data_IF_831166095690
#
_entry.id   IF_831166095690
#
_cell.length_a   1.000
_cell.length_b   1.000
_cell.length_c   1.000
_cell.angle_alpha   90.00
_cell.angle_beta   90.00
_cell.angle_gamma   90.00
#
_symmetry.space_group_name_H-M   'P 1'
#
loop_
_entity.id
_entity.type
_entity.pdbx_description
1 polymer ?
#
# COMPACT_ATOMS: atom_id res chain seq x y z
N UNK A 1 14.47 -6.31 -4.34
CA UNK A 1 14.32 -6.08 -3.30
C UNK A 1 15.55 -6.30 -2.06
N UNK A 2 15.53 -5.76 -0.65
CA UNK A 2 16.57 -6.21 0.17
C UNK A 2 16.19 -7.67 0.78
N UNK A 3 15.02 -7.76 0.84
CA UNK A 3 14.86 -9.29 1.26
C UNK A 3 15.70 -10.26 0.11
N UNK A 4 15.27 -10.20 -1.13
CA UNK A 4 15.52 -11.09 -1.51
C UNK A 4 17.08 -11.21 -2.24
N UNK A 5 18.01 -10.28 -0.99
CA UNK A 5 19.37 -10.56 -1.43
C UNK A 5 19.94 -10.90 0.37
N UNK A 6 19.10 -11.32 0.78
CA UNK A 6 19.07 -12.29 1.87
C UNK A 6 19.24 -11.59 2.99
N UNK A 7 18.75 -10.15 3.08
CA UNK A 7 19.13 -9.29 4.09
C UNK A 7 18.80 -9.33 5.44
N UNK A 8 17.22 -10.29 5.95
CA UNK A 8 17.04 -10.86 6.58
C UNK A 8 17.37 -12.46 7.19
N UNK A 9 18.10 -12.86 6.48
CA UNK A 9 18.31 -14.58 6.60
C UNK A 9 19.18 -14.41 8.35
N UNK A 10 18.28 -15.42 9.19
CA UNK A 10 19.06 -15.56 10.22
C UNK A 10 18.17 -14.73 10.99
N UNK A 11 17.19 -14.11 11.31
CA UNK A 11 16.75 -13.10 11.80
C UNK A 11 15.20 -13.97 12.53
N UNK A 12 15.14 -14.02 13.81
CA UNK A 12 13.98 -14.38 14.13
C UNK A 12 12.78 -13.95 14.05
N UNK A 13 13.04 -12.84 14.37
CA UNK A 13 11.19 -11.82 13.95
C UNK A 13 12.13 -10.39 13.16
N UNK A 14 11.06 -9.32 12.60
CA UNK A 14 11.72 -8.43 12.19
C UNK A 14 10.49 -7.38 12.97
N UNK A 15 10.75 -5.94 13.51
CA UNK A 15 10.08 -5.04 14.36
C UNK A 15 10.49 -3.71 13.94
N UNK A 16 9.07 -2.64 13.61
CA UNK A 16 9.52 -2.03 12.53
C UNK A 16 8.55 -1.14 13.50
N UNK A 17 8.15 0.63 13.52
CA UNK A 17 7.03 1.19 13.74
C UNK A 17 7.52 2.36 12.68
N UNK A 18 5.63 3.19 12.52
CA UNK A 18 5.03 4.15 11.76
C UNK A 18 4.32 5.35 12.16
N UNK A 19 4.74 6.73 12.21
CA UNK A 19 4.29 7.70 12.85
C UNK A 19 2.81 7.61 11.86
N UNK A 20 1.61 7.80 12.38
CA UNK A 20 0.48 8.07 11.78
C UNK A 20 -0.72 9.07 13.08
N UNK A 21 -1.26 9.68 11.88
CA UNK A 21 -3.12 10.65 13.08
C UNK A 21 -3.54 9.53 13.61
N UNK A 22 -3.55 10.00 14.99
CA UNK A 22 -4.45 9.34 16.19
C UNK A 22 -4.33 10.21 17.56
N UNK A 23 -5.23 9.68 18.29
CA UNK A 23 -5.86 10.29 19.64
C UNK A 23 -4.06 9.85 20.19
N UNK A 24 -3.63 10.84 21.64
CA UNK A 24 -2.00 11.29 21.61
C UNK A 24 -1.96 10.08 22.64
N UNK A 25 -0.11 9.33 22.47
CA UNK A 25 0.20 8.62 23.04
C UNK A 25 -0.56 7.17 22.74
N UNK A 26 -1.02 7.00 21.56
CA UNK A 26 -1.68 5.95 20.93
C UNK A 26 -0.66 5.14 19.82
N UNK A 27 -0.43 3.76 20.22
CA UNK A 27 0.13 2.96 19.23
C UNK A 27 -1.18 2.31 18.28
N UNK A 28 -0.92 1.97 17.32
CA UNK A 28 -1.69 1.15 16.37
C UNK A 28 -1.42 -0.09 16.06
N UNK A 29 -2.43 -1.22 16.01
CA UNK A 29 -1.90 -2.94 15.70
C UNK A 29 -2.28 -2.69 14.59
N UNK A 30 -2.85 -1.85 13.40
CA UNK A 30 -3.57 -2.15 12.28
C UNK A 30 -3.07 -2.73 11.54
N UNK A 31 -3.61 -3.50 10.62
CA UNK A 31 -3.10 -4.12 9.50
C UNK A 31 -2.57 -3.03 8.39
N UNK A 32 -2.41 -2.78 7.16
CA UNK A 32 -1.95 -2.21 5.84
C UNK A 32 -2.67 -2.55 4.59
N UNK A 33 -3.35 -2.16 3.80
CA UNK A 33 -3.92 -2.90 2.52
C UNK A 33 -2.64 -3.29 1.46
N UNK A 34 -3.02 -4.18 1.00
CA UNK A 34 -2.43 -4.90 -0.12
C UNK A 34 -1.91 -4.06 -1.02
N UNK A 35 -1.67 -3.99 -2.23
CA UNK A 35 -1.12 -2.73 -3.18
C UNK A 35 -0.77 -3.72 -4.77
N UNK A 36 -1.13 -3.42 -5.53
CA UNK A 36 -1.05 -3.36 -7.19
C UNK A 36 -0.93 -2.50 -7.90
N UNK A 37 0.13 -2.58 -8.43
CA UNK A 37 0.57 -1.32 -9.69
C UNK A 37 0.91 -1.25 -10.86
N UNK A 38 0.23 -0.45 -11.79
CA UNK A 38 0.09 -0.89 -12.93
C UNK A 38 0.96 0.45 -13.40
N UNK A 39 1.72 0.90 -14.81
CA UNK A 39 1.91 1.27 -15.90
C UNK A 39 1.25 0.78 -17.45
N UNK A 40 0.60 1.85 -17.48
CA UNK A 40 -0.18 1.75 -18.65
C UNK A 40 0.23 2.19 -20.00
N UNK A 41 -0.23 2.11 -21.24
CA UNK A 41 1.52 2.29 -22.21
C UNK A 41 -0.04 2.19 -23.46
N UNK A 42 -0.76 3.49 -24.21
CA UNK A 42 -1.19 3.12 -25.12
C UNK A 42 -0.22 4.11 -26.38
N UNK A 43 -0.62 3.46 -27.10
CA UNK A 43 0.50 3.54 -28.84
C UNK A 43 -1.03 3.39 -29.94
N UNK A 44 -1.01 4.47 -30.58
CA UNK A 44 -2.08 5.10 -31.54
C UNK A 44 -1.13 5.72 -32.87
N UNK A 45 -1.65 6.96 -33.30
CA UNK A 45 -1.17 7.28 -34.29
C UNK A 45 -1.55 8.84 -34.34
N UNK A 46 -1.13 9.76 -34.90
CA UNK A 46 -1.12 11.03 -35.14
C UNK A 46 -1.39 11.33 -36.42
N UNK A 47 -2.16 12.24 -36.12
CA UNK A 47 -3.29 13.03 -37.47
C UNK A 47 -3.37 14.56 -37.31
N UNK A 48 -3.80 15.38 -38.23
CA UNK A 48 -4.25 16.76 -37.91
C UNK A 48 -5.71 16.50 -37.67
N UNK A 49 -5.65 17.04 -36.21
CA UNK A 49 -6.85 17.11 -35.12
C UNK A 49 -8.44 17.36 -36.38
N UNK A 50 -8.12 18.24 -37.33
CA UNK A 50 -9.09 19.41 -37.64
C UNK A 50 -9.58 18.45 -39.49
N UNK A 51 -8.27 18.47 -39.86
CA UNK A 51 -7.78 18.67 -41.73
C UNK A 51 -8.03 17.00 -42.08
N UNK A 52 -7.46 15.88 -41.32
CA UNK A 52 -7.90 14.73 -41.08
C UNK A 52 -7.85 13.75 -40.50
N UNK A 53 -8.92 13.96 -39.35
CA UNK A 53 -9.13 13.09 -38.19
C UNK A 53 -8.95 11.78 -38.06
N UNK A 54 -10.15 11.18 -39.40
CA UNK A 54 -9.88 9.56 -39.40
C UNK A 54 -8.88 9.06 -40.15
N UNK A 55 -7.95 9.75 -40.12
CA UNK A 55 -6.45 8.76 -40.26
C UNK A 55 -5.82 8.25 -38.88
N UNK A 56 -6.03 8.90 -38.02
CA UNK A 56 -5.39 8.85 -36.39
C UNK A 56 -6.26 7.83 -35.94
N UNK A 57 -5.42 7.34 -34.61
CA UNK A 57 -6.04 6.49 -33.57
C UNK A 57 -5.42 7.42 -32.22
N UNK A 58 -6.84 7.74 -31.99
CA UNK A 58 -6.22 8.92 -30.74
C UNK A 58 -5.72 8.14 -28.86
N UNK A 59 -4.19 8.01 -29.05
CA UNK A 59 -3.91 7.18 -27.69
C UNK A 59 -4.54 8.13 -26.24
N UNK A 60 -4.68 9.21 -26.12
CA UNK A 60 -5.68 10.08 -25.16
C UNK A 60 -7.09 9.62 -24.53
N UNK A 61 -7.63 9.13 -26.14
CA UNK A 61 -9.13 9.27 -25.93
C UNK A 61 -8.85 7.54 -25.56
N UNK A 62 -8.22 6.65 -26.03
CA UNK A 62 -8.13 5.41 -25.11
C UNK A 62 -7.98 5.30 -23.36
N UNK A 63 -6.97 6.08 -22.73
CA UNK A 63 -6.62 6.43 -21.53
C UNK A 63 -7.67 7.09 -20.95
N UNK A 64 -8.53 7.64 -21.45
CA UNK A 64 -9.68 8.18 -21.38
C UNK A 64 -10.72 7.12 -21.16
N UNK A 65 -11.22 6.67 -21.96
CA UNK A 65 -12.16 5.47 -22.10
C UNK A 65 -11.72 4.10 -21.05
N UNK A 66 -10.24 4.01 -20.90
CA UNK A 66 -10.22 3.23 -20.08
C UNK A 66 -10.15 3.92 -18.10
N UNK A 67 -10.23 5.06 -17.92
CA UNK A 67 -10.51 5.60 -17.12
C UNK A 67 -11.65 5.82 -16.70
N UNK A 68 -12.82 5.90 -17.70
CA UNK A 68 -14.16 6.23 -17.43
C UNK A 68 -14.89 4.76 -17.28
N UNK A 69 -14.20 3.81 -17.77
CA UNK A 69 -14.57 2.13 -17.54
C UNK A 69 -13.74 1.59 -15.97
N UNK A 70 -12.86 2.46 -15.69
CA UNK A 70 -12.99 1.75 -14.53
C UNK A 70 -13.90 2.83 -13.10
N UNK A 71 -13.54 4.23 -13.55
CA UNK A 71 -14.78 4.99 -12.98
C UNK A 71 -16.42 4.22 -12.50
N UNK A 72 -16.78 3.14 -14.09
CA UNK A 72 -17.69 3.02 -13.72
C UNK A 72 -17.50 1.27 -13.25
N UNK A 73 -16.76 0.52 -13.15
CA UNK A 73 -16.04 -0.32 -12.45
C UNK A 73 -16.36 -0.37 -11.02
N UNK A 74 -16.01 1.15 -10.37
CA UNK A 74 -16.10 1.44 -8.80
C UNK A 74 -17.44 1.12 -8.55
N UNK A 75 -18.39 1.02 -8.90
CA UNK A 75 -19.98 0.83 -8.11
C UNK A 75 -19.81 -0.53 -7.54
N UNK A 76 -18.86 -1.65 -8.35
CA UNK A 76 -19.44 -2.95 -8.61
C UNK A 76 -17.42 -3.45 -7.47
N UNK A 77 -17.07 -2.87 -7.67
CA UNK A 77 -16.11 -3.23 -6.34
C UNK A 77 -16.32 -3.13 -4.59
N UNK A 78 -16.19 -3.89 -3.92
CA UNK A 78 -15.95 -3.78 -2.47
C UNK A 78 -15.76 -2.15 -2.42
N UNK A 79 -16.18 -2.21 -0.88
CA UNK A 79 -16.14 -0.37 0.12
C UNK A 79 -14.48 -0.20 0.64
N UNK A 80 -14.09 -1.80 0.49
CA UNK A 80 -12.80 -1.78 1.51
C UNK A 80 -11.28 -1.55 -0.14
N UNK A 81 -11.74 -1.22 -0.90
CA UNK A 81 -11.36 -1.45 -2.33
C UNK A 81 -10.85 0.13 -2.56
N UNK A 82 -9.53 -0.10 -3.43
CA UNK A 82 -9.28 1.90 -3.74
C UNK A 82 -8.73 1.80 -5.28
N UNK A 83 -9.37 1.97 -6.02
CA UNK A 83 -8.49 1.80 -7.66
C UNK A 83 -8.32 3.45 -8.54
N UNK A 84 -7.17 3.75 -8.17
CA UNK A 84 -6.90 5.31 -8.73
C UNK A 84 -5.64 5.37 -9.47
N UNK A 85 -5.71 6.28 -10.34
CA UNK A 85 -4.80 6.56 -11.45
C UNK A 85 -4.48 8.33 -12.15
N UNK A 86 -3.21 7.99 -12.50
CA UNK A 86 -3.31 9.04 -13.37
C UNK A 86 -2.86 9.14 -14.69
N UNK A 87 -2.95 10.27 -15.43
CA UNK A 87 -2.63 10.48 -17.18
C UNK A 87 -1.28 10.69 -17.04
N UNK A 88 -0.73 10.41 -17.61
CA UNK A 88 0.85 11.12 -18.49
C UNK A 88 0.42 10.79 -20.13
N UNK A 89 1.53 11.63 -20.68
CA UNK A 89 1.81 11.62 -22.13
C UNK A 89 3.00 12.84 -22.67
N UNK A 90 3.36 12.56 -23.52
CA UNK A 90 4.70 13.49 -24.10
C UNK A 90 4.14 14.45 -25.60
N UNK A 91 4.39 15.46 -25.71
CA UNK A 91 4.05 16.16 -27.16
C UNK A 91 2.82 16.59 -27.32
N UNK A 92 2.17 16.43 -26.11
CA UNK A 92 0.19 16.60 -26.76
C UNK A 92 0.25 18.23 -26.89
N UNK A 93 -0.81 18.35 -27.97
CA UNK A 93 -1.33 19.75 -28.71
C UNK A 93 -2.67 19.72 -28.94
N UNK A 94 -3.41 20.29 -28.94
CA UNK A 94 -4.89 20.14 -29.43
C UNK A 94 -5.02 20.08 -30.56
N UNK A 95 -3.85 20.36 -31.68
CA UNK A 95 -4.23 20.52 -33.15
C UNK A 95 -3.72 19.11 -33.71
N UNK A 96 -2.79 18.34 -32.85
CA UNK A 96 -2.48 16.97 -33.34
C UNK A 96 -3.48 16.14 -33.08
N UNK A 97 -3.99 14.68 -33.18
CA UNK A 97 -4.52 13.71 -31.90
C UNK A 97 -3.07 12.90 -31.62
N UNK A 98 -3.10 12.76 -30.51
CA UNK A 98 -2.12 12.18 -29.78
C UNK A 98 -1.82 10.63 -29.92
N UNK A 99 -0.89 10.61 -30.32
CA UNK A 99 -0.29 9.35 -30.89
C UNK A 99 0.25 8.05 -29.38
N UNK A 100 0.59 8.31 -28.33
CA UNK A 100 1.07 8.27 -27.31
C UNK A 100 0.10 8.74 -25.89
N UNK A 101 -0.51 7.86 -24.87
CA UNK A 101 -0.45 8.05 -23.48
C UNK A 101 0.02 7.07 -22.97
N UNK A 102 0.29 7.52 -21.40
CA UNK A 102 0.61 6.70 -20.04
C UNK A 102 0.04 6.72 -19.38
N UNK A 103 -0.07 5.88 -18.48
CA UNK A 103 -1.08 5.70 -17.30
C UNK A 103 -0.71 5.22 -15.89
N UNK A 104 -0.48 5.76 -14.79
CA UNK A 104 -0.06 4.89 -13.51
C UNK A 104 -1.26 4.47 -12.48
N UNK A 105 -1.76 3.33 -12.15
CA UNK A 105 -2.73 3.16 -11.83
C UNK A 105 -2.57 2.18 -10.45
N UNK A 106 -3.30 2.31 -9.20
CA UNK A 106 -2.88 1.62 -7.78
C UNK A 106 -4.39 1.08 -7.76
N UNK A 107 -4.26 -0.46 -7.41
CA UNK A 107 -5.52 -1.15 -7.16
C UNK A 107 -4.89 -2.13 -5.29
N UNK A 108 -5.64 -1.34 -4.76
CA UNK A 108 -5.31 -1.82 -2.59
C UNK A 108 -7.01 -2.20 -2.59
N UNK A 109 -6.17 -3.36 -2.01
CA UNK A 109 -7.68 -4.66 -1.17
C UNK A 109 -7.30 -4.78 0.19
N UNK A 110 -8.07 -5.32 1.35
CA UNK A 110 -7.70 -5.67 2.56
C UNK A 110 -6.50 -6.89 2.34
N UNK A 111 -6.71 -7.48 1.50
CA UNK A 111 -5.71 -8.78 1.22
C UNK A 111 -5.41 -8.92 0.11
N UNK A 112 -3.96 -9.51 -0.36
CA UNK A 112 -3.42 -9.55 -1.21
C UNK A 112 -4.24 -10.45 -2.61
N UNK A 113 -4.69 -11.07 -2.00
CA UNK A 113 -5.64 -12.25 -2.88
C UNK A 113 -7.25 -11.62 -3.49
N UNK A 114 -7.40 -10.53 -2.89
CA UNK A 114 -8.76 -9.48 -3.18
C UNK A 114 -8.03 -8.81 -3.89
N UNK A 115 -6.91 -7.85 -3.86
CA UNK A 115 -6.06 -7.14 -4.91
C UNK A 115 -6.15 -7.65 -6.24
N UNK A 116 -5.51 -8.42 -6.43
CA UNK A 116 -5.41 -9.53 -7.40
C UNK A 116 -6.66 -9.72 -8.18
N UNK A 117 -7.73 -10.22 -7.54
CA UNK A 117 -9.01 -10.44 -8.72
C UNK A 117 -9.40 -8.84 -8.55
N UNK A 118 -9.71 -8.29 -8.03
CA UNK A 118 -9.52 -6.63 -8.34
C UNK A 118 -9.19 -5.76 -9.80
N UNK A 119 -7.60 -6.45 -9.71
CA UNK A 119 -6.63 -6.29 -10.52
C UNK A 119 -7.14 -6.81 -11.94
N UNK A 120 -7.34 -7.80 -12.12
CA UNK A 120 -7.60 -8.68 -13.25
C UNK A 120 -9.19 -7.50 -13.91
N UNK A 121 -9.99 -7.42 -13.42
CA UNK A 121 -11.03 -6.60 -13.77
C UNK A 121 -10.70 -5.00 -14.49
N UNK A 122 -9.55 -4.41 -13.65
CA UNK A 122 -9.04 -3.49 -13.87
C UNK A 122 -8.35 -3.14 -15.15
N UNK A 123 -7.46 -4.37 -15.91
CA UNK A 123 -6.87 -4.79 -16.64
C UNK A 123 -7.80 -5.26 -17.77
N UNK A 124 -8.48 -5.76 -17.41
CA UNK A 124 -10.14 -5.84 -18.42
C UNK A 124 -10.44 -4.31 -18.84
N UNK A 125 -10.33 -3.55 -18.51
CA UNK A 125 -10.77 -2.22 -19.02
C UNK A 125 -9.45 -1.43 -19.77
N UNK A 126 -8.51 -1.77 -19.19
CA UNK A 126 -7.22 -0.89 -19.84
C UNK A 126 -7.68 -2.12 -21.44
N UNK A 127 -7.79 -3.30 -22.01
CA UNK A 127 -7.39 -3.88 -22.71
C UNK A 127 -9.05 -3.36 -23.24
N UNK A 128 -9.74 -3.52 -23.05
CA UNK A 128 -11.41 -2.66 -23.96
C UNK A 128 -11.23 -1.79 -24.30
N UNK A 129 -10.37 -0.60 -23.54
CA UNK A 129 -10.24 0.84 -23.87
C UNK A 129 -9.42 0.63 -25.45
N UNK A 130 -8.30 -0.29 -25.41
CA UNK A 130 -7.26 -0.58 -26.61
C UNK A 130 -8.36 -0.74 -27.71
N UNK A 131 -9.56 -1.55 -27.25
CA UNK A 131 -10.05 -2.35 -28.44
C UNK A 131 -11.21 -1.47 -28.86
N UNK A 132 -11.86 -0.85 -28.21
CA UNK A 132 -12.84 0.39 -28.76
C UNK A 132 -12.00 2.13 -29.23
N UNK A 133 -10.58 1.90 -29.19
CA UNK A 133 -10.30 3.11 -30.11
C UNK A 133 -9.61 2.58 -30.89
N UNK A 134 -8.91 1.11 -31.16
CA UNK A 134 -8.18 1.19 -32.35
C UNK A 134 -6.83 1.17 -31.60
N UNK A 135 -6.78 1.34 -30.60
CA UNK A 135 -5.13 1.49 -30.02
C UNK A 135 -4.41 0.53 -29.92
N UNK A 136 -2.88 -0.03 -29.66
CA UNK A 136 -2.35 -1.05 -28.75
C UNK A 136 -2.46 -0.38 -27.48
N UNK A 137 -2.26 -1.35 -26.36
CA UNK A 137 -2.18 -1.13 -25.03
C UNK A 137 -1.31 -2.38 -24.67
N UNK A 138 -0.12 -2.00 -23.72
CA UNK A 138 0.67 -2.65 -22.72
C UNK A 138 0.63 -1.97 -21.53
N UNK A 139 0.38 -3.37 -20.76
CA UNK A 139 -0.10 -3.14 -19.23
C UNK A 139 1.21 -3.81 -18.72
N UNK A 140 1.66 -3.17 -17.49
CA UNK A 140 2.98 -3.58 -17.17
C UNK A 140 2.44 -3.79 -15.38
N UNK A 141 2.02 -4.70 -15.06
CA UNK A 141 1.95 -4.80 -13.64
C UNK A 141 3.50 -4.19 -12.98
N UNK A 142 4.09 -3.35 -12.05
CA UNK A 142 5.43 -3.04 -11.64
C UNK A 142 5.55 -4.18 -10.36
N UNK A 143 6.68 -4.93 -10.63
CA UNK A 143 7.61 -5.70 -9.87
C UNK A 143 7.02 -5.47 -8.07
N UNK A 144 7.11 -6.20 -7.16
CA UNK A 144 7.22 -6.11 -5.84
C UNK A 144 5.60 -5.27 -5.65
N UNK A 145 5.02 -5.82 -5.55
CA UNK A 145 3.54 -5.94 -4.85
C UNK A 145 3.74 -5.60 -3.51
N UNK A 146 3.29 -4.66 -2.54
CA UNK A 146 3.23 -4.71 -1.28
C UNK A 146 1.65 -5.85 -0.73
N UNK A 147 2.41 -6.01 0.25
CA UNK A 147 1.28 -7.26 0.62
C UNK A 147 0.63 -6.36 1.59
N UNK A 148 -0.70 -7.48 2.52
CA UNK A 148 -1.14 -6.70 3.57
C UNK A 148 -0.46 -6.83 4.54
N UNK A 149 -0.48 -6.95 5.50
CA UNK A 149 0.39 -6.34 6.97
C UNK A 149 -0.22 -7.49 7.83
N UNK A 150 0.51 -8.14 8.09
CA UNK A 150 -0.09 -9.35 8.95
C UNK A 150 1.08 -9.12 10.18
N UNK A 151 0.56 -8.70 11.23
CA UNK A 151 0.32 -8.18 13.26
C UNK A 151 1.02 -9.42 13.45
N UNK A 152 1.71 -10.36 13.54
CA UNK A 152 2.46 -11.55 14.80
C UNK A 152 1.14 -11.05 15.75
N UNK A 153 0.51 -12.24 16.00
CA UNK A 153 -0.62 -11.96 17.34
C UNK A 153 0.33 -12.19 19.07
N UNK A 154 1.43 -12.89 19.10
CA UNK A 154 2.05 -12.69 19.96
C UNK A 154 3.02 -11.97 20.09
N UNK A 155 3.75 -11.67 19.54
CA UNK A 155 4.26 -10.02 19.36
C UNK A 155 3.31 -8.69 19.75
N UNK A 156 2.23 -8.84 19.37
CA UNK A 156 1.19 -7.49 19.50
C UNK A 156 0.69 -7.81 20.91
N UNK A 157 0.60 -8.84 21.38
CA UNK A 157 -0.33 -9.48 22.54
C UNK A 157 0.75 -8.78 23.49
N UNK A 158 2.38 -8.84 23.58
CA UNK A 158 3.33 -8.61 24.58
C UNK A 158 3.18 -6.70 24.07
N UNK A 159 3.88 -6.60 23.23
CA UNK A 159 3.42 -5.22 22.68
C UNK A 159 2.56 -4.57 23.45
N UNK A 160 1.50 -4.94 23.54
CA UNK A 160 -0.09 -4.12 24.04
C UNK A 160 0.29 -4.17 25.42
N UNK A 161 1.05 -4.85 26.34
CA UNK A 161 1.08 -5.23 27.85
C UNK A 161 2.36 -4.49 28.62
N UNK A 162 3.12 -4.41 27.60
CA UNK A 162 4.45 -3.16 27.62
C UNK A 162 3.77 -1.60 27.39
N UNK A 163 3.03 -1.68 26.25
CA UNK A 163 2.69 0.03 26.07
C UNK A 163 1.53 -0.08 27.40
N UNK A 164 0.41 -0.52 27.24
CA UNK A 164 -0.55 -0.15 28.72
C UNK A 164 0.07 -0.11 29.51
N UNK A 165 1.38 -0.34 30.53
CA UNK A 165 2.15 -0.80 31.87
C UNK A 165 2.58 1.24 31.16
N UNK A 166 3.12 1.20 30.70
CA UNK A 166 3.89 2.83 30.80
C UNK A 166 3.91 3.57 29.38
N UNK A 167 3.50 3.21 28.27
CA UNK A 167 3.76 4.02 27.53
C UNK A 167 2.24 4.98 26.97
N UNK A 168 0.81 4.06 27.04
CA UNK A 168 -0.26 5.11 26.63
C UNK A 168 -1.13 3.39 26.43
N UNK A 169 -1.97 4.04 25.44
CA UNK A 169 -2.85 2.70 24.65
C UNK A 169 -2.89 2.34 23.85
N UNK A 170 -3.17 1.20 23.42
CA UNK A 170 -3.86 0.70 21.89
C UNK A 170 -4.75 1.45 21.80
N UNK A 171 -4.50 1.37 20.12
CA UNK A 171 -5.59 1.54 19.16
C UNK A 171 -5.75 0.75 17.63
N UNK A 172 -7.28 0.74 17.52
CA UNK A 172 -7.43 -0.16 16.43
C UNK A 172 -8.32 0.04 15.42
N UNK A 173 -8.12 1.41 15.64
CA UNK A 173 -9.46 2.72 14.63
C UNK A 173 -7.86 3.33 13.52
N UNK A 174 -7.16 4.16 14.27
CA UNK A 174 -6.37 4.92 13.47
C UNK A 174 -5.10 4.03 13.37
N UNK A 175 -3.77 5.34 12.50
CA UNK A 175 -2.87 4.21 12.07
C UNK A 175 -2.90 4.15 10.75
N UNK A 176 -1.95 3.13 10.49
CA UNK A 176 -1.96 2.59 8.93
C UNK A 176 -3.00 2.03 8.36
N UNK A 177 -3.94 1.41 8.53
CA UNK A 177 -5.02 0.64 7.64
C UNK A 177 -5.37 0.95 6.71
N UNK A 178 -5.42 2.39 6.32
CA UNK A 178 -6.15 2.13 4.92
C UNK A 178 -4.58 2.57 4.22
N UNK A 179 -2.87 2.81 4.71
CA UNK A 179 -2.03 3.12 3.94
C UNK A 179 -1.47 1.64 2.89
N UNK A 180 -0.45 1.69 2.27
CA UNK A 180 0.43 0.13 1.98
C UNK A 180 1.58 0.39 2.16
N UNK A 181 2.47 -0.47 2.64
CA UNK A 181 3.99 -1.28 3.10
C UNK A 181 4.47 -2.17 2.47
N UNK A 182 5.94 -2.07 2.03
CA UNK A 182 6.43 -3.30 1.32
C UNK A 182 6.85 -3.86 2.74
N UNK A 183 6.92 -3.99 4.16
CA UNK A 183 7.33 -4.71 5.38
C UNK A 183 6.29 -5.39 5.04
N UNK A 184 4.74 -5.36 4.49
CA UNK A 184 3.75 -6.14 4.26
C UNK A 184 4.17 -7.70 4.28
N UNK A 185 5.20 -7.23 2.83
CA UNK A 185 5.98 -8.76 2.51
C UNK A 185 6.81 -9.15 3.55
N UNK A 186 7.54 -8.80 4.21
CA UNK A 186 8.16 -9.16 5.11
C UNK A 186 7.52 -10.09 6.50
N UNK A 187 6.28 -9.18 6.53
CA UNK A 187 5.53 -9.97 7.78
C UNK A 187 4.74 -11.24 6.71
N UNK A 188 4.82 -11.57 5.85
CA UNK A 188 5.03 -12.99 4.88
C UNK A 188 6.30 -13.93 5.24
N UNK A 189 7.21 -13.46 5.36
CA UNK A 189 8.79 -13.74 5.36
C UNK A 189 8.49 -14.87 6.62
N UNK A 190 8.79 -14.31 7.72
CA UNK A 190 9.18 -14.18 8.55
C UNK A 190 8.47 -13.61 9.75
N UNK A 191 7.99 -13.91 11.35
CA UNK A 191 7.63 -13.41 12.15
C UNK A 191 7.61 -11.69 12.47
N UNK A 192 6.84 -11.23 12.21
CA UNK A 192 7.01 -9.57 12.18
C UNK A 192 5.86 -8.83 13.03
N UNK A 193 6.44 -7.59 13.48
CA UNK A 193 5.24 -6.33 14.04
C UNK A 193 6.02 -5.16 13.49
N UNK A 194 5.14 -4.38 13.17
CA UNK A 194 4.89 -2.76 12.56
C UNK A 194 3.51 -2.31 12.94
N UNK A 195 3.70 -1.91 14.53
CA UNK A 195 2.82 -0.81 14.49
C UNK A 195 2.77 0.84 14.30
N UNK A 196 1.82 1.10 13.85
CA UNK A 196 1.22 2.69 14.05
C UNK A 196 1.81 3.17 15.27
N UNK A 197 2.18 4.63 15.33
CA UNK A 197 2.23 5.13 16.30
C UNK A 197 1.57 6.43 16.53
N UNK A 198 0.69 7.07 17.42
CA UNK A 198 0.42 8.87 17.15
C UNK A 198 1.33 10.14 17.47
N UNK A 199 1.24 10.87 16.25
CA UNK A 199 2.30 12.14 16.85
C UNK A 199 0.89 13.53 16.36
N UNK A 200 1.29 14.42 17.41
CA UNK A 200 0.39 15.55 17.12
C UNK A 200 0.55 16.31 15.63
N UNK A 201 -0.92 15.86 14.92
CA UNK A 201 -1.52 16.13 13.79
C UNK A 201 -2.23 16.96 13.82
N UNK A 202 -2.43 18.34 13.00
CA UNK A 202 -3.78 18.92 12.87
C UNK A 202 -4.89 17.89 11.99
N UNK A 203 -6.00 19.00 11.54
CA UNK A 203 -6.96 18.59 11.42
C UNK A 203 -6.65 18.61 9.61
N UNK A 204 -6.78 17.22 8.78
CA UNK A 204 -6.37 17.36 7.34
C UNK A 204 -4.89 17.52 7.30
N UNK A 205 -3.76 17.21 8.54
CA UNK A 205 -2.41 17.45 8.40
C UNK A 205 -1.56 16.26 8.47
N UNK A 206 -2.19 14.68 7.79
CA UNK A 206 -1.72 13.13 7.93
C UNK A 206 -0.89 13.10 7.05
N UNK A 207 -0.31 12.05 6.92
CA UNK A 207 0.63 11.38 6.12
C UNK A 207 0.33 11.93 4.60
N UNK A 208 1.63 12.36 4.37
CA UNK A 208 1.89 12.85 2.72
C UNK A 208 1.39 14.36 2.35
N UNK A 209 1.29 15.30 3.83
CA UNK A 209 0.97 16.49 3.58
C UNK A 209 1.82 17.25 4.47
N UNK A 210 2.13 18.72 3.79
CA UNK A 210 2.71 19.46 4.23
C UNK A 210 2.87 19.41 5.85
N UNK A 211 1.51 19.35 6.17
CA UNK A 211 0.92 19.00 8.04
C UNK A 211 1.95 18.46 8.58
N UNK A 212 2.07 17.20 8.11
CA UNK A 212 2.71 15.87 8.53
C UNK A 212 4.30 16.16 9.02
N UNK A 213 4.59 16.85 7.76
CA UNK A 213 6.33 16.68 7.76
C UNK A 213 6.41 17.88 9.14
N UNK A 214 5.18 18.96 9.38
CA UNK A 214 5.57 20.14 10.10
C UNK A 214 5.56 19.10 11.63
N UNK A 215 4.89 18.13 11.65
CA UNK A 215 4.14 17.92 12.76
C UNK A 215 5.43 16.54 13.45
N UNK A 216 6.07 16.06 12.39
CA UNK A 216 6.63 14.77 12.58
C UNK A 216 8.98 15.31 13.05
N UNK A 217 8.57 16.47 12.91
CA UNK A 217 9.77 17.24 13.38
C UNK A 217 9.41 18.06 14.91
N UNK A 218 8.33 17.43 15.30
CA UNK A 218 8.35 18.67 16.83
C UNK A 218 8.99 17.19 17.75
N UNK A 219 9.67 17.83 19.02
CA UNK A 219 9.57 17.45 19.95
C UNK A 219 8.85 16.30 20.48
N UNK A 220 7.91 16.59 20.81
CA UNK A 220 6.64 15.58 20.90
C UNK A 220 6.55 14.75 19.83
N UNK A 221 6.35 14.52 18.47
CA UNK A 221 6.50 13.18 17.93
C UNK A 221 7.49 12.61 18.16
N UNK A 222 9.33 13.21 18.13
CA UNK A 222 10.49 12.48 18.67
C UNK A 222 10.00 11.94 20.31
N UNK A 223 9.68 12.55 20.98
CA UNK A 223 9.28 11.88 22.45
C UNK A 223 8.15 10.54 22.06
N UNK A 224 7.28 10.69 21.02
CA UNK A 224 6.30 9.50 21.19
C UNK A 224 7.18 8.08 20.38
N UNK A 225 7.99 8.95 18.94
CA UNK A 225 9.04 7.78 18.57
C UNK A 225 9.93 7.35 19.41
N UNK A 226 9.93 7.64 20.33
CA UNK A 226 10.95 7.27 21.17
C UNK A 226 10.62 6.23 22.46
N UNK A 227 9.43 6.60 22.82
CA UNK A 227 8.32 5.64 23.59
C UNK A 227 7.89 4.49 22.91
N UNK A 228 7.82 4.48 21.81
CA UNK A 228 7.36 3.13 20.43
C UNK A 228 8.76 2.74 20.75
N UNK A 229 9.47 2.87 20.48
CA UNK A 229 11.11 2.62 20.07
C UNK A 229 11.66 1.74 21.22
N UNK A 230 10.97 2.04 21.98
CA UNK A 230 11.46 1.38 23.96
C UNK A 230 10.72 0.28 24.17
N UNK A 231 9.43 0.30 23.67
CA UNK A 231 8.47 -0.90 23.91
C UNK A 231 9.20 -2.18 22.70
N UNK A 232 9.41 -1.76 21.48
CA UNK A 232 9.63 -2.60 20.74
C UNK A 232 10.66 -2.72 21.15
N UNK A 233 11.80 -2.34 21.72
CA UNK A 233 13.17 -2.93 22.08
C UNK A 233 12.68 -4.08 23.34
N UNK A 234 12.52 -3.52 24.31
CA UNK A 234 11.87 -4.44 25.19
C UNK A 234 11.40 -5.84 25.10
N UNK A 235 10.38 -5.47 23.98
CA UNK A 235 9.72 -6.84 22.83
C UNK A 235 11.03 -7.30 22.39
N UNK A 236 11.97 -7.11 21.47
CA UNK A 236 12.93 -7.34 20.95
C UNK A 236 14.10 -8.38 21.68
N UNK A 237 14.02 -7.51 23.15
CA UNK A 237 15.06 -8.47 23.99
C UNK A 237 14.16 -9.43 24.86
N UNK A 238 13.19 -9.43 24.96
CA UNK A 238 11.97 -10.29 25.46
C UNK A 238 12.00 -11.79 24.16
N UNK A 239 12.06 -11.55 22.94
CA UNK A 239 12.46 -12.78 22.09
C UNK A 239 13.59 -13.01 21.88
N UNK A 240 14.82 -12.19 22.24
CA UNK A 240 16.47 -13.01 22.41
C UNK A 240 16.29 -13.61 23.64
N UNK A 241 15.69 -13.21 24.77
CA UNK A 241 15.90 -13.90 26.13
C UNK A 241 15.50 -15.25 26.49
N UNK A 242 14.20 -15.27 25.94
CA UNK A 242 12.79 -15.92 26.82
C UNK A 242 12.61 -16.91 25.18
N UNK A 243 12.71 -18.28 25.45
CA UNK A 243 13.02 -18.97 24.38
C UNK A 243 11.44 -19.90 24.17
N UNK A 244 10.55 -19.89 25.59
CA UNK A 244 8.87 -19.75 25.63
C UNK A 244 8.07 -18.85 24.70
N UNK A 245 8.57 -17.38 25.11
CA UNK A 245 8.05 -16.74 24.19
C UNK A 245 8.53 -16.85 22.60
N UNK A 246 9.53 -16.80 21.93
CA UNK A 246 9.94 -17.42 21.09
C UNK A 246 9.17 -18.04 20.13
N UNK A 247 8.93 -19.06 20.63
CA UNK A 247 8.37 -20.51 20.66
C UNK A 247 6.86 -19.88 19.77
N UNK A 248 6.07 -19.25 21.05
CA UNK A 248 4.88 -18.89 20.75
C UNK A 248 4.92 -17.51 19.53
N UNK A 249 5.96 -16.67 19.27
CA UNK A 249 6.01 -16.01 18.21
C UNK A 249 5.80 -16.71 17.17
N UNK A 250 7.18 -18.05 16.50
CA UNK A 250 6.96 -18.48 15.83
C UNK A 250 5.56 -19.67 15.51
N UNK A 251 5.13 -20.04 16.33
CA UNK A 251 3.95 -20.70 15.93
C UNK A 251 2.79 -19.83 15.92
N UNK A 252 2.51 -18.86 16.38
CA UNK A 252 1.41 -17.58 16.14
C UNK A 252 1.48 -17.92 14.13
N UNK A 253 2.70 -17.48 14.35
CA UNK A 253 3.08 -17.10 12.74
C UNK A 253 2.97 -17.85 11.52
N UNK A 254 3.04 -19.92 12.32
CA UNK A 254 2.80 -20.34 11.02
C UNK A 254 0.90 -20.84 11.74
N UNK A 255 0.42 -20.46 12.57
CA UNK A 255 -0.78 -20.58 12.12
C UNK A 255 -1.33 -19.63 10.96
N UNK A 256 -1.32 -18.14 11.34
CA UNK A 256 -1.40 -17.19 10.85
C UNK A 256 -1.25 -17.75 9.26
N UNK A 257 -0.26 -18.03 8.93
CA UNK A 257 0.02 -18.69 7.23
C UNK A 257 -1.15 -19.36 6.88
N UNK A 258 -1.79 -20.51 7.81
CA UNK A 258 -2.87 -21.36 7.46
C UNK A 258 -3.86 -20.25 6.43
N UNK A 259 -3.85 -18.98 6.91
CA UNK A 259 -4.87 -18.04 7.16
C UNK A 259 -4.85 -17.26 5.58
N UNK A 260 -3.23 -17.41 5.19
CA UNK A 260 -3.28 -16.59 4.00
C UNK A 260 -3.75 -16.64 2.81
N UNK A 261 -4.32 -16.32 2.46
CA UNK A 261 -5.09 -16.33 0.94
C UNK A 261 -6.53 -17.03 0.85
N UNK A 262 -7.20 -17.32 1.87
CA UNK A 262 -8.76 -17.67 2.58
C UNK A 262 -9.55 -16.24 2.17
N UNK A 263 -10.02 -16.00 1.13
CA UNK A 263 -10.65 -15.08 0.97
C UNK A 263 -10.51 -13.60 0.27
#
# INVERSE_FOLDING_TARGET
>A
MLFEKGAYDGMDACLMCHPAPGPQSSISLTSSLALIRFDVEYSGHSAHAALSPWEGQNALDAAVLAYTSISTLRQQVKSTHRVHGVFGGHNWTPNIIPDNSQMQWYVRAPTMAEAKETAKRVTACFEAASLASGCKVKVTELEHPAFDLRQNTALGSELTKIVESRYGVIDYEYGIKDASTDFGRISYELPSLHPGFSIPTEDNGGNHTSGFTKAARTLEAHKACLNVSKALAALGVKVLADADFTKKVKESFEEDKKHRGLL
#
